data_IF_218292099792
#
_entry.id   IF_218292099792
#
_cell.length_a   1.000
_cell.length_b   1.000
_cell.length_c   1.000
_cell.angle_alpha   90.00
_cell.angle_beta   90.00
_cell.angle_gamma   90.00
#
_symmetry.space_group_name_H-M   'P 1'
#
loop_
_entity.id
_entity.type
_entity.pdbx_description
1 polymer ?
#
# COMPACT_ATOMS: atom_id res chain seq x y z
N UNK A 1 14.70 -15.01 18.03
CA UNK A 1 13.63 -15.07 16.99
C UNK A 1 13.45 -13.70 16.35
N UNK A 2 12.98 -14.18 14.84
CA UNK A 2 12.53 -13.08 14.29
C UNK A 2 11.49 -12.46 14.58
N UNK A 3 11.15 -10.84 14.89
CA UNK A 3 10.32 -10.24 15.28
C UNK A 3 9.24 -10.12 13.93
N UNK A 4 7.91 -10.64 13.60
CA UNK A 4 7.43 -10.29 12.45
C UNK A 4 5.92 -9.76 13.21
N UNK A 5 5.26 -8.99 11.29
CA UNK A 5 4.48 -7.97 11.74
C UNK A 5 3.36 -8.31 10.54
N UNK A 6 1.84 -7.42 10.58
CA UNK A 6 1.43 -8.02 9.55
C UNK A 6 1.26 -6.30 9.04
N UNK A 7 1.41 -5.92 7.66
CA UNK A 7 1.05 -4.78 6.85
C UNK A 7 0.50 -4.53 6.05
N UNK A 8 -0.95 -4.16 6.28
CA UNK A 8 -1.87 -3.76 5.31
C UNK A 8 -1.86 -2.64 4.71
N UNK A 9 -1.67 -2.75 3.42
CA UNK A 9 -1.31 -1.41 2.33
C UNK A 9 -1.94 -1.68 1.04
N UNK A 10 -2.26 -0.13 0.52
CA UNK A 10 -2.96 0.27 -0.62
C UNK A 10 -2.28 0.89 -1.95
N UNK A 11 -2.10 0.68 -2.74
CA UNK A 11 -1.58 1.32 -3.81
C UNK A 11 -1.91 3.01 -4.21
N UNK A 12 -3.13 2.87 -3.93
CA UNK A 12 -4.15 4.56 -4.01
C UNK A 12 -3.81 5.27 -2.64
N UNK A 13 -2.74 4.68 -1.70
CA UNK A 13 -3.02 5.42 -0.49
C UNK A 13 -1.20 6.33 -0.65
N UNK A 14 -1.85 7.81 0.00
CA UNK A 14 -0.54 8.03 0.00
C UNK A 14 0.10 8.31 1.13
N UNK A 15 -0.26 8.17 2.05
CA UNK A 15 0.25 7.83 3.64
C UNK A 15 0.96 6.40 3.18
N UNK A 16 0.38 5.00 2.79
CA UNK A 16 1.50 3.73 2.42
C UNK A 16 2.53 4.00 1.71
N UNK A 17 2.62 5.17 0.44
CA UNK A 17 3.60 5.63 -0.07
C UNK A 17 4.65 6.48 0.77
N UNK A 18 4.27 7.31 1.85
CA UNK A 18 5.05 8.20 2.66
C UNK A 18 5.75 7.09 4.06
N UNK A 19 4.98 6.05 4.65
CA UNK A 19 5.61 5.05 5.45
C UNK A 19 6.69 4.03 4.23
N UNK A 20 6.98 3.88 3.58
CA UNK A 20 7.26 3.04 2.82
C UNK A 20 8.86 2.51 3.12
N UNK A 21 9.57 3.89 3.10
CA UNK A 21 10.87 4.31 3.23
C UNK A 21 11.25 4.01 4.72
N UNK A 22 10.55 3.94 5.30
CA UNK A 22 10.69 3.86 6.76
C UNK A 22 10.77 2.03 7.05
N UNK A 23 9.93 1.66 6.65
CA UNK A 23 9.31 -0.31 6.67
C UNK A 23 10.66 -0.50 5.74
N UNK A 24 11.38 -0.38 4.82
CA UNK A 24 12.22 -0.65 4.18
C UNK A 24 13.45 -0.76 5.24
N UNK A 25 14.08 0.45 5.22
CA UNK A 25 15.00 1.16 6.30
C UNK A 25 14.99 0.05 7.92
N UNK A 26 14.00 -0.21 8.16
CA UNK A 26 13.47 -1.14 9.49
C UNK A 26 13.88 -2.27 9.71
N UNK A 27 13.62 -2.75 7.81
CA UNK A 27 13.77 -4.10 7.88
C UNK A 27 15.16 -4.49 7.32
N UNK A 28 15.83 -3.34 6.64
CA UNK A 28 17.05 -3.46 6.69
C UNK A 28 18.21 -3.74 7.51
N UNK A 29 17.96 -2.69 8.91
CA UNK A 29 18.94 -2.27 9.82
C UNK A 29 18.17 -3.60 11.20
N UNK A 30 17.12 -4.04 10.91
CA UNK A 30 16.84 -4.65 12.37
C UNK A 30 16.27 -6.49 11.70
N UNK A 31 16.48 -6.99 12.92
CA UNK A 31 16.06 -8.84 12.08
C UNK A 31 14.40 -8.40 12.76
N UNK A 32 13.78 -8.41 11.53
CA UNK A 32 12.08 -7.94 11.67
C UNK A 32 11.82 -8.35 10.38
N UNK A 33 10.45 -9.10 10.19
CA UNK A 33 10.21 -9.00 8.99
C UNK A 33 8.60 -9.02 8.97
N UNK A 34 8.47 -8.01 7.63
CA UNK A 34 6.85 -7.86 7.78
C UNK A 34 5.81 -8.85 6.48
N UNK A 35 4.75 -9.32 7.22
CA UNK A 35 4.08 -10.06 6.38
C UNK A 35 3.06 -9.42 5.29
N UNK A 36 3.33 -8.96 4.41
CA UNK A 36 2.80 -7.74 3.72
C UNK A 36 1.02 -8.20 2.73
N UNK A 37 0.41 -7.43 2.92
CA UNK A 37 -0.69 -7.83 2.85
C UNK A 37 -1.92 -6.93 2.08
N UNK A 38 -1.48 -6.69 0.95
CA UNK A 38 -2.38 -5.99 -0.04
C UNK A 38 -3.93 -5.75 0.42
N UNK A 39 -4.16 -4.49 0.62
CA UNK A 39 -5.84 -4.82 0.37
C UNK A 39 -6.32 -3.68 -0.66
N UNK A 40 -7.59 -3.19 -1.36
CA UNK A 40 -8.05 -2.29 -2.17
C UNK A 40 -8.42 -1.36 -0.75
N UNK A 41 -8.32 -0.54 -2.05
CA UNK A 41 -8.79 1.21 -1.40
C UNK A 41 -10.19 1.42 -0.73
N UNK A 42 -10.20 2.00 0.27
CA UNK A 42 -11.73 2.24 0.75
C UNK A 42 -12.58 2.83 -0.51
N UNK A 43 -11.97 3.06 -1.33
CA UNK A 43 -12.91 3.65 -2.55
C UNK A 43 -13.46 2.63 -3.27
N UNK A 44 -12.62 1.79 -3.25
CA UNK A 44 -13.50 0.16 -3.83
C UNK A 44 -14.46 -0.39 -2.91
N UNK A 45 -13.63 -0.81 -1.51
CA UNK A 45 -14.49 -1.62 -0.46
C UNK A 45 -16.11 -0.96 0.35
N UNK A 46 -15.90 0.26 0.04
CA UNK A 46 -16.67 1.28 1.16
C UNK A 46 -16.42 2.51 0.19
N UNK A 47 -17.46 2.83 -0.89
CA UNK A 47 -17.14 4.05 -1.15
C UNK A 47 -18.09 4.93 -0.88
N UNK A 48 -19.08 4.15 -0.02
CA UNK A 48 -19.82 5.62 0.96
C UNK A 48 -19.53 6.08 1.73
N UNK A 49 -18.04 5.76 2.37
CA UNK A 49 -17.42 6.31 3.40
C UNK A 49 -16.73 7.78 2.68
N UNK A 50 -16.86 7.89 1.47
CA UNK A 50 -16.18 9.14 0.85
C UNK A 50 -17.28 10.02 0.85
N UNK A 51 -19.03 9.90 0.19
CA UNK A 51 -19.99 10.31 -0.04
C UNK A 51 -20.30 11.07 0.97
N UNK A 52 -20.07 10.44 2.27
CA UNK A 52 -20.80 11.34 3.69
C UNK A 52 -19.78 11.94 4.31
N UNK A 53 -18.10 12.15 3.64
CA UNK A 53 -17.07 13.35 4.01
C UNK A 53 -17.64 14.90 4.08
N UNK A 54 -17.36 15.67 5.07
CA UNK A 54 -17.55 16.53 5.24
C UNK A 54 -16.48 17.47 4.28
N UNK A 55 -16.62 18.48 2.95
CA UNK A 55 -15.89 18.77 1.94
C UNK A 55 -14.69 19.54 2.22
N UNK A 56 -14.07 19.93 3.74
CA UNK A 56 -12.85 19.84 4.20
C UNK A 56 -12.07 18.95 4.35
N UNK A 57 -12.73 17.82 4.99
CA UNK A 57 -11.98 16.73 4.96
C UNK A 57 -10.77 16.39 3.48
N UNK A 58 -11.61 16.22 2.38
CA UNK A 58 -10.61 16.32 1.46
C UNK A 58 -9.46 17.49 1.20
N UNK A 59 -9.89 18.66 1.70
CA UNK A 59 -9.10 19.69 1.34
C UNK A 59 -8.02 19.86 2.37
N UNK A 60 -8.57 19.49 3.78
CA UNK A 60 -7.44 19.05 4.58
C UNK A 60 -6.45 17.89 4.25
N UNK A 61 -7.00 16.51 3.71
CA UNK A 61 -6.06 15.40 3.17
C UNK A 61 -5.06 15.97 2.43
N UNK A 62 -5.38 16.97 1.43
CA UNK A 62 -4.34 17.30 0.24
C UNK A 62 -3.28 18.00 1.15
N UNK A 63 -3.91 18.96 1.93
CA UNK A 63 -2.85 19.53 2.33
C UNK A 63 -2.01 18.71 3.44
N UNK A 64 -2.52 17.89 3.96
CA UNK A 64 -1.53 17.14 5.33
C UNK A 64 -1.03 16.74 4.55
N UNK A 65 -1.05 15.87 2.91
CA UNK A 65 -0.02 14.72 2.07
C UNK A 65 1.04 15.82 1.40
N UNK A 66 0.96 16.77 1.48
CA UNK A 66 1.96 17.68 0.79
C UNK A 66 2.70 18.06 2.08
N UNK A 67 2.55 18.62 3.14
CA UNK A 67 3.06 19.13 4.04
C UNK A 67 3.94 17.60 4.64
N UNK A 68 3.17 16.72 5.02
CA UNK A 68 4.31 15.43 5.02
C UNK A 68 5.07 14.79 4.49
N UNK A 69 5.27 14.98 3.00
CA UNK A 69 5.83 14.66 2.00
C UNK A 69 7.16 15.59 1.85
N UNK A 70 6.79 17.03 2.52
CA UNK A 70 7.62 18.03 2.29
C UNK A 70 8.43 17.47 3.49
N UNK A 71 8.19 17.74 4.88
CA UNK A 71 8.59 17.37 5.97
C UNK A 71 9.94 15.75 6.17
N UNK A 72 8.88 14.80 5.13
CA UNK A 72 9.76 13.54 5.12
C UNK A 72 10.82 13.96 3.98
N UNK A 73 10.79 14.78 3.55
CA UNK A 73 11.97 15.06 2.03
C UNK A 73 11.44 14.43 0.98
N UNK A 74 10.40 13.89 0.53
CA UNK A 74 9.86 12.73 -0.48
C UNK A 74 8.65 13.60 -1.25
N UNK A 75 9.37 13.64 -2.76
CA UNK A 75 8.60 13.87 -3.54
C UNK A 75 7.35 13.28 -3.51
N UNK A 76 6.56 14.18 -4.14
CA UNK A 76 4.99 13.32 -4.35
C UNK A 76 4.56 14.50 -4.91
N UNK A 77 3.25 13.75 -5.80
CA UNK A 77 2.41 14.31 -6.82
C UNK A 77 1.19 13.15 -6.57
N UNK A 78 0.31 13.38 -7.42
CA UNK A 78 -0.77 12.92 -7.21
C UNK A 78 -1.15 11.76 -8.48
N UNK A 79 -1.19 10.34 -8.44
CA UNK A 79 -1.08 10.03 -9.70
C UNK A 79 -1.85 10.19 -10.91
N UNK A 80 -1.21 10.20 -11.81
CA UNK A 80 -1.50 9.78 -13.68
C UNK A 80 -1.62 8.81 -14.26
N UNK A 81 -2.75 8.47 -14.75
CA UNK A 81 -3.98 8.17 -13.90
C UNK A 81 -3.61 7.87 -12.64
N UNK A 82 -5.01 8.15 -11.84
CA UNK A 82 -5.37 8.00 -9.98
C UNK A 82 -5.70 5.77 -10.33
N UNK A 83 -4.97 5.39 -9.49
CA UNK A 83 -4.73 4.34 -9.52
C UNK A 83 -6.75 3.51 -9.30
N UNK A 84 -7.24 4.52 -8.96
CA UNK A 84 -8.92 4.55 -8.90
C UNK A 84 -9.68 5.56 -9.69
N UNK A 85 -10.27 4.82 -10.65
CA UNK A 85 -11.25 5.51 -11.04
C UNK A 85 -12.41 6.33 -10.65
N UNK A 86 -12.40 7.78 -10.72
CA UNK A 86 -13.72 8.83 -10.18
C UNK A 86 -14.61 9.41 -10.95
N UNK A 87 -15.70 9.34 -10.97
CA UNK A 87 -16.52 10.38 -11.96
C UNK A 87 -16.82 11.96 -10.95
N UNK A 88 -16.77 12.57 -11.56
CA UNK A 88 -15.66 13.82 -10.82
C UNK A 88 -17.20 14.34 -10.96
N UNK A 89 -17.98 14.66 -11.92
CA UNK A 89 -19.43 15.27 -12.14
C UNK A 89 -20.13 14.77 -10.69
N UNK A 90 -19.98 13.64 -10.84
CA UNK A 90 -20.89 12.68 -9.14
C UNK A 90 -20.57 12.50 -8.30
N UNK A 91 -19.08 12.24 -8.03
CA UNK A 91 -18.25 12.12 -7.05
C UNK A 91 -18.46 10.68 -6.48
N UNK A 92 -18.74 9.68 -7.51
CA UNK A 92 -18.88 8.31 -7.29
C UNK A 92 -17.89 7.34 -8.03
N UNK A 93 -17.62 6.64 -7.49
CA UNK A 93 -16.50 5.30 -7.91
C UNK A 93 -17.56 4.27 -8.79
N UNK A 94 -17.39 4.42 -9.66
CA UNK A 94 -17.38 3.55 -10.69
C UNK A 94 -17.19 1.70 -10.15
N UNK A 95 -18.20 0.56 -10.71
CA UNK A 95 -17.32 -0.55 -9.76
C UNK A 95 -16.54 -1.17 -11.03
N UNK A 96 -16.23 -1.07 -11.80
CA UNK A 96 -15.28 -1.26 -13.06
C UNK A 96 -14.05 -0.07 -12.60
N UNK A 97 -13.25 -1.06 -12.26
CA UNK A 97 -11.92 -0.34 -12.15
C UNK A 97 -10.95 -0.76 -12.67
N UNK A 98 -10.11 -0.53 -13.87
CA UNK A 98 -9.44 -1.10 -14.67
C UNK A 98 -8.14 -0.85 -14.62
N UNK A 99 -7.54 -0.27 -13.56
CA UNK A 99 -6.32 -0.68 -12.90
C UNK A 99 -5.91 -1.03 -11.24
N UNK A 100 -6.60 -0.66 -10.37
CA UNK A 100 -6.37 -0.86 -9.05
C UNK A 100 -6.63 -2.76 -8.78
N UNK A 101 -7.55 -3.03 -9.14
CA UNK A 101 -7.58 -4.54 -9.44
C UNK A 101 -6.35 -5.37 -9.47
N UNK A 102 -5.54 -5.15 -10.75
CA UNK A 102 -4.04 -5.74 -11.09
C UNK A 102 -3.56 -5.57 -10.44
N UNK A 103 -3.29 -4.29 -9.97
CA UNK A 103 -2.28 -3.49 -8.90
C UNK A 103 -2.41 -4.10 -8.07
N UNK A 104 -3.27 -4.82 -7.03
CA UNK A 104 -3.23 -4.99 -6.00
C UNK A 104 -3.28 -6.62 -5.99
N UNK A 105 -3.36 -7.57 -7.08
CA UNK A 105 -2.99 -8.88 -7.30
C UNK A 105 -2.23 -8.80 -7.32
N UNK A 106 -0.88 -7.97 -8.39
CA UNK A 106 0.30 -7.95 -8.11
C UNK A 106 1.10 -7.61 -7.23
N UNK A 107 0.56 -6.93 -6.37
CA UNK A 107 1.39 -6.83 -4.99
C UNK A 107 1.08 -7.94 -4.06
N UNK A 108 -0.22 -9.11 -3.82
CA UNK A 108 -0.59 -9.96 -3.45
C UNK A 108 0.69 -11.21 -4.41
N UNK A 109 0.52 -10.90 -5.57
CA UNK A 109 2.17 -12.38 -6.18
C UNK A 109 2.73 -11.97 -5.77
N UNK A 110 3.96 -10.78 -5.61
CA UNK A 110 4.92 -10.13 -5.19
C UNK A 110 4.80 -10.91 -3.53
N UNK A 111 4.09 -10.44 -2.62
CA UNK A 111 4.33 -10.31 -1.65
C UNK A 111 4.57 -12.25 -0.97
N UNK A 112 3.56 -13.00 -1.90
CA UNK A 112 3.20 -14.66 -1.92
C UNK A 112 5.32 -15.21 -2.23
N UNK A 113 5.87 -14.28 -3.12
CA UNK A 113 7.27 -14.65 -3.82
C UNK A 113 8.34 -14.33 -2.50
N UNK A 114 7.89 -13.64 -1.42
CA UNK A 114 8.59 -12.78 -0.26
C UNK A 114 9.27 -12.02 -0.96
N UNK A 115 8.67 -10.96 -1.68
CA UNK A 115 8.91 -9.70 -2.38
C UNK A 115 8.01 -8.50 -2.39
N UNK A 116 7.03 -8.83 -1.31
CA UNK A 116 6.27 -7.79 -1.12
C UNK A 116 6.39 -6.47 -0.98
N UNK A 117 7.51 -6.16 0.36
CA UNK A 117 7.86 -4.78 0.82
C UNK A 117 8.91 -4.14 -0.56
N UNK A 118 9.40 -5.09 -1.38
CA UNK A 118 10.69 -4.12 -2.18
C UNK A 118 9.34 -3.81 -3.27
N UNK A 119 8.86 -4.84 -4.01
CA UNK A 119 7.29 -4.43 -4.83
C UNK A 119 6.84 -3.30 -4.45
N UNK A 120 6.18 -3.27 -3.40
CA UNK A 120 5.11 -2.19 -2.58
C UNK A 120 6.16 -1.10 -2.68
N UNK A 121 7.67 -0.70 -2.37
CA UNK A 121 8.56 0.40 -2.84
C UNK A 121 8.55 0.78 -3.87
N UNK A 122 8.75 -0.26 -5.06
CA UNK A 122 9.15 0.19 -6.36
C UNK A 122 8.06 0.73 -7.07
N UNK A 123 7.11 -0.20 -6.85
CA UNK A 123 5.84 0.61 -7.44
C UNK A 123 4.61 1.92 -6.99
N UNK A 124 5.24 2.00 -5.74
CA UNK A 124 5.15 3.11 -4.91
C UNK A 124 5.73 4.38 -5.46
N UNK A 125 6.93 4.22 -5.61
CA UNK A 125 8.04 5.31 -6.06
C UNK A 125 7.09 5.81 -7.61
N UNK A 126 6.93 4.85 -8.03
CA UNK A 126 6.37 5.01 -9.92
C UNK A 126 5.23 5.43 -9.83
N UNK A 127 4.12 5.02 -9.25
CA UNK A 127 2.76 5.88 -9.06
C UNK A 127 3.12 7.25 -8.16
N UNK A 128 3.34 7.53 -7.13
CA UNK A 128 3.30 8.51 -6.48
C UNK A 128 4.57 10.06 -6.66
N UNK A 129 5.64 9.41 -7.51
CA UNK A 129 6.91 10.34 -7.21
C UNK A 129 6.48 11.27 -8.00
N UNK A 130 5.59 11.37 -9.11
CA UNK A 130 5.32 12.29 -10.00
C UNK A 130 6.20 12.14 -11.20
N UNK A 131 7.13 11.78 -11.57
CA UNK A 131 8.00 11.35 -12.78
C UNK A 131 7.13 10.98 -13.79
N UNK A 132 6.65 10.18 -13.51
CA UNK A 132 5.97 8.99 -14.70
C UNK A 132 4.35 9.73 -14.92
N UNK A 133 3.86 9.46 -15.97
CA UNK A 133 2.63 9.54 -16.56
C UNK A 133 2.84 8.40 -17.24
N UNK A 134 1.19 8.00 -16.68
CA UNK A 134 0.65 6.62 -17.53
C UNK A 134 1.34 5.58 -17.44
N UNK A 135 1.68 5.44 -15.39
CA UNK A 135 2.69 4.23 -15.29
C UNK A 135 2.29 3.03 -15.60
N UNK A 136 0.50 2.92 -15.71
CA UNK A 136 0.07 1.95 -16.33
C UNK A 136 -0.15 1.19 -18.07
N UNK A 137 0.83 1.71 -18.28
CA UNK A 137 1.09 1.60 -19.90
C UNK A 137 2.55 1.46 -20.08
N UNK A 138 3.10 0.60 -21.62
CA UNK A 138 4.13 0.20 -21.58
C UNK A 138 4.83 -0.59 -20.41
N UNK A 139 6.08 -0.08 -20.52
CA UNK A 139 6.93 -1.49 -19.45
C UNK A 139 7.35 -1.06 -18.11
N UNK A 140 6.48 -0.53 -17.38
CA UNK A 140 7.05 1.04 -16.48
C UNK A 140 6.82 -0.04 -15.30
N UNK A 141 5.12 -1.11 -15.06
CA UNK A 141 5.20 -2.03 -14.00
C UNK A 141 5.96 -2.94 -14.26
N UNK A 142 6.80 -3.50 -15.24
CA UNK A 142 7.60 -4.67 -15.65
C UNK A 142 9.09 -4.38 -15.43
N UNK A 143 8.99 -3.07 -15.11
CA UNK A 143 10.64 -2.44 -14.79
C UNK A 143 10.38 -2.85 -13.37
N UNK A 144 9.82 -2.25 -12.56
CA UNK A 144 9.42 -1.80 -10.95
C UNK A 144 9.53 -3.36 -10.58
N UNK A 145 8.91 -4.36 -11.22
CA UNK A 145 8.76 -5.76 -10.70
C UNK A 145 10.12 -6.40 -10.99
N UNK A 146 11.00 -6.05 -11.80
CA UNK A 146 12.58 -6.49 -12.23
C UNK A 146 13.44 -5.51 -11.40
N UNK A 147 12.95 -4.81 -10.87
CA UNK A 147 13.86 -4.03 -9.67
C UNK A 147 13.50 -4.65 -8.22
N UNK A 148 12.13 -5.18 -7.66
CA UNK A 148 11.82 -5.43 -6.47
C UNK A 148 12.78 -6.94 -6.80
N UNK A 149 13.30 -7.59 -7.47
CA UNK A 149 13.99 -9.31 -7.67
C UNK A 149 12.69 -9.81 -8.16
N UNK A 150 11.50 -9.60 -8.95
CA UNK A 150 10.77 -10.36 -9.85
C UNK A 150 10.65 -10.58 -11.11
N UNK A 151 10.68 -11.63 -11.81
CA UNK A 151 10.07 -11.78 -13.17
C UNK A 151 8.88 -11.44 -13.78
N UNK A 152 8.86 -10.02 -14.50
CA UNK A 152 8.06 -9.50 -14.55
C UNK A 152 6.66 -10.51 -15.31
N UNK A 153 7.42 -11.13 -16.67
CA UNK A 153 6.84 -12.20 -17.04
C UNK A 153 5.80 -13.17 -16.33
N UNK A 154 6.61 -13.97 -15.44
CA UNK A 154 5.89 -14.91 -14.31
C UNK A 154 4.96 -14.14 -13.60
N UNK A 155 5.30 -12.81 -13.60
CA UNK A 155 3.96 -12.54 -11.96
C UNK A 155 2.55 -12.00 -12.89
N UNK A 156 2.97 -10.91 -13.97
CA UNK A 156 1.93 -10.98 -14.62
C UNK A 156 0.77 -12.18 -14.95
N UNK A 157 1.73 -13.12 -15.61
CA UNK A 157 0.96 -14.45 -15.87
C UNK A 157 0.54 -14.84 -14.76
N UNK A 158 0.76 -15.43 -13.69
CA UNK A 158 0.30 -15.71 -12.54
C UNK A 158 -0.65 -14.61 -12.12
N UNK A 159 -1.13 -13.49 -12.38
CA UNK A 159 -2.41 -12.37 -11.92
C UNK A 159 -3.20 -13.02 -13.23
N UNK A 160 -2.88 -13.22 -14.33
CA UNK A 160 -3.70 -13.21 -15.58
C UNK A 160 -4.68 -14.68 -14.84
N UNK A 161 -3.76 -15.87 -15.06
CA UNK A 161 -4.58 -17.55 -14.42
C UNK A 161 -5.26 -17.29 -13.17
N UNK A 162 -4.92 -16.51 -11.94
CA UNK A 162 -5.71 -16.53 -11.02
C UNK A 162 -5.98 -15.51 -9.93
N UNK A 163 -6.48 -14.76 -11.01
CA UNK A 163 -7.31 -13.63 -10.47
C UNK A 163 -8.34 -13.82 -9.32
N UNK A 164 -8.93 -14.52 -9.47
CA UNK A 164 -9.91 -14.98 -8.63
C UNK A 164 -9.56 -15.48 -7.18
N UNK A 165 -8.26 -16.22 -7.53
CA UNK A 165 -7.37 -16.98 -5.95
C UNK A 165 -7.20 -15.30 -5.35
N UNK A 166 -6.42 -14.49 -6.06
CA UNK A 166 -5.63 -13.19 -5.51
C UNK A 166 -6.85 -12.64 -4.90
N UNK A 167 -7.94 -12.25 -5.47
CA UNK A 167 -8.71 -11.74 -5.60
C UNK A 167 -10.00 -12.54 -3.65
N UNK A 168 -9.94 -13.34 -3.75
CA UNK A 168 -10.14 -14.39 -2.46
C UNK A 168 -9.05 -13.72 -1.45
N UNK A 169 -7.49 -14.31 -1.71
CA UNK A 169 -6.70 -13.35 -0.66
C UNK A 169 -6.74 -12.43 -0.42
N UNK A 170 -7.02 -11.21 -1.16
CA UNK A 170 -7.50 -9.80 -0.81
C UNK A 170 -8.52 -9.51 0.13
N UNK A 171 -9.80 -10.37 0.02
CA UNK A 171 -10.33 -10.14 0.79
C UNK A 171 -10.44 -10.51 1.86
N UNK A 172 -9.99 -11.47 2.47
CA UNK A 172 -9.24 -12.53 3.62
C UNK A 172 -8.40 -11.22 4.02
N UNK A 173 -7.66 -11.08 3.73
CA UNK A 173 -6.40 -9.74 4.37
C UNK A 173 -7.25 -9.03 4.87
N UNK A 174 -8.68 -8.11 4.06
CA UNK A 174 -9.68 -7.19 4.48
C UNK A 174 -10.51 -7.29 5.61
N UNK A 175 -10.54 -8.93 5.95
CA UNK A 175 -11.56 -9.45 7.03
C UNK A 175 -10.32 -9.56 7.96
N UNK A 176 -8.89 -10.05 7.64
CA UNK A 176 -8.02 -9.92 8.93
C UNK A 176 -7.69 -8.47 9.73
N UNK A 177 -7.80 -7.76 8.70
CA UNK A 177 -7.37 -5.92 8.79
C UNK A 177 -8.36 -5.52 10.02
N UNK A 178 -9.55 -5.47 9.46
CA UNK A 178 -10.62 -5.27 10.49
C UNK A 178 -10.53 -6.23 11.74
N UNK A 179 -9.81 -7.60 11.68
CA UNK A 179 -10.14 -8.33 12.96
C UNK A 179 -8.83 -7.61 14.24
N UNK A 180 -8.43 -7.37 13.03
CA UNK A 180 -6.64 -6.69 14.00
C UNK A 180 -7.24 -5.22 14.62
N UNK A 181 -8.03 -4.86 14.20
CA UNK A 181 -8.84 -3.51 14.63
C UNK A 181 -8.94 -2.37 13.95
N UNK A 182 -8.48 -2.00 12.56
CA UNK A 182 -9.05 -1.18 12.06
C UNK A 182 -9.05 -1.51 10.12
N UNK A 183 -9.48 -0.71 9.86
CA UNK A 183 -9.81 -0.46 8.47
C UNK A 183 -9.34 0.22 7.44
N UNK A 184 -8.70 0.69 7.73
CA UNK A 184 -7.68 1.68 7.40
C UNK A 184 -6.81 1.54 7.22
N UNK A 185 -5.92 2.47 5.83
CA UNK A 185 -4.02 2.04 5.62
C UNK A 185 -3.33 3.57 5.52
N UNK A 186 -1.70 3.14 5.58
CA UNK A 186 -1.26 2.21 6.32
C UNK A 186 -1.78 1.51 7.38
N UNK A 187 -1.81 0.53 7.83
CA UNK A 187 -1.81 -0.38 9.09
C UNK A 187 -0.50 -1.37 9.65
N UNK A 188 -0.15 -1.41 10.61
CA UNK A 188 0.71 -2.24 10.71
C UNK A 188 -0.02 -3.02 12.50
N UNK A 189 -0.17 -4.37 12.15
CA UNK A 189 -0.92 -5.46 13.02
C UNK A 189 1.24 -5.94 13.97
N UNK A 190 0.45 -5.79 15.29
CA UNK A 190 1.84 -6.53 15.74
C UNK A 190 1.64 -6.43 17.47
N UNK A 191 1.79 -8.01 17.77
CA UNK A 191 1.65 -8.19 18.98
C UNK A 191 0.17 -7.80 19.72
N UNK A 192 -1.03 -7.95 19.05
CA UNK A 192 -2.81 -8.35 18.93
C UNK A 192 -2.90 -6.45 19.12
N UNK A 193 -1.84 -5.46 19.02
CA UNK A 193 -1.89 -3.91 18.61
C UNK A 193 -2.24 -3.33 17.33
N UNK A 194 -3.18 -2.72 16.58
CA UNK A 194 -3.34 -2.22 15.62
C UNK A 194 -2.20 -0.90 15.70
N UNK A 195 -1.62 -0.59 14.56
CA UNK A 195 -1.06 0.91 14.52
C UNK A 195 -1.17 1.77 12.86
N UNK A 196 -2.84 2.54 13.13
CA UNK A 196 -2.95 3.62 12.14
C UNK A 196 -2.54 4.27 11.73
N UNK A 197 -1.88 4.39 10.37
CA UNK A 197 -1.39 5.87 10.02
C UNK A 197 0.51 6.10 9.87
N UNK A 198 0.50 6.37 9.52
CA UNK A 198 2.22 6.75 8.92
C UNK A 198 2.86 7.39 9.89
N UNK A 199 1.65 8.42 10.57
CA UNK A 199 2.72 8.85 11.92
C UNK A 199 2.80 7.71 13.18
N UNK A 200 2.08 6.53 12.69
CA UNK A 200 2.59 5.87 14.04
C UNK A 200 3.24 4.90 13.69
N UNK A 201 4.54 4.86 13.18
CA UNK A 201 5.61 4.35 12.95
C UNK A 201 6.61 4.66 13.98
N UNK A 202 6.88 5.46 14.81
CA UNK A 202 7.63 5.69 16.02
C UNK A 202 6.95 4.79 17.00
N UNK A 203 6.00 4.75 17.10
CA UNK A 203 5.31 3.78 18.73
C UNK A 203 5.32 2.48 18.13
N UNK A 204 4.73 2.18 16.51
CA UNK A 204 5.39 0.60 16.14
C UNK A 204 6.60 0.30 16.43
N UNK A 205 7.83 1.28 16.27
CA UNK A 205 9.28 0.78 16.45
C UNK A 205 9.60 0.67 17.83
N UNK A 206 9.57 1.60 18.93
CA UNK A 206 9.26 1.70 20.13
C UNK A 206 8.67 0.30 20.50
N UNK A 207 7.36 -0.18 20.17
CA UNK A 207 7.30 -0.98 20.78
C UNK A 207 7.73 -2.64 20.37
N UNK A 208 8.24 -3.23 18.95
CA UNK A 208 9.21 -3.94 18.75
C UNK A 208 10.29 -3.51 19.46
N UNK A 209 11.38 -2.51 20.02
CA UNK A 209 12.33 -2.87 21.18
C UNK A 209 11.81 -3.25 22.17
N UNK A 210 10.44 -2.71 22.71
CA UNK A 210 9.92 -3.87 23.67
C UNK A 210 10.24 -4.89 23.81
N UNK A 211 9.51 -5.68 23.38
CA UNK A 211 9.65 -7.03 22.26
C UNK A 211 10.77 -7.47 22.10
N UNK A 212 12.25 -6.81 22.10
CA UNK A 212 13.59 -7.57 21.72
C UNK A 212 14.01 -7.44 20.58
N UNK A 213 13.26 -6.54 19.65
CA UNK A 213 14.44 -5.62 18.37
C UNK A 213 15.63 -5.83 17.89
N UNK A 214 16.49 -6.67 17.20
CA UNK A 214 17.67 -6.52 17.71
C UNK A 214 17.74 -6.09 16.00
N UNK A 215 19.24 -5.70 16.15
CA UNK A 215 19.77 -4.63 15.01
C UNK A 215 20.46 -6.03 13.97
N UNK A 216 20.23 -6.00 12.80
CA UNK A 216 20.96 -6.96 11.77
C UNK A 216 22.30 -7.16 11.56
#
# INVERSE_FOLDING_TARGET
MTLSYDLYWSFRSPYCYLITHKLVELQRDFDVEGRICPVYPLAVRTPEFFETRDPLWFSYLQLDIRREAAFLGLPIRWPRPDPVKMDFATRTYPKEQPYIHRLTQLGVAAAERGRGLPYLDEVSRLIWRGEVDDWHDGDHLDAAAARAGLDPVEISACVAAESDRLHEVIETSQIAQRDAGHYGVPMIAFGGEPFFGQDRFDQFKWRLMQQGLKPR
#
